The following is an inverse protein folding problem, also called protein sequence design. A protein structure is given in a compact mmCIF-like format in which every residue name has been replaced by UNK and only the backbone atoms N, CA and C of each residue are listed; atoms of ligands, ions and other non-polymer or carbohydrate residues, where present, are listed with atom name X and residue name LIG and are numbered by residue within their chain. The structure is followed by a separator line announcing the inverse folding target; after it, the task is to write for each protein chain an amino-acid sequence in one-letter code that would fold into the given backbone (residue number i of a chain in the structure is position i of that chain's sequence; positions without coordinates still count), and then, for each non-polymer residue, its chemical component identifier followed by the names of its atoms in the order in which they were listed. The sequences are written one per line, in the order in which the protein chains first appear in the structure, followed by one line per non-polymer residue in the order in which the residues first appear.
data_IF_430575767624
#
_entry.id   IF_430575767624
#
_cell.length_a   1.000
_cell.length_b   1.000
_cell.length_c   1.000
_cell.angle_alpha   90.00
_cell.angle_beta   90.00
_cell.angle_gamma   90.00
#
_symmetry.space_group_name_H-M   'P 1'
#
loop_
_entity.id
_entity.type
_entity.pdbx_description
1 polymer ?
#
# COMPACT_ATOMS: atom_id res chain seq x y z
N UNK A 1 -20.50 -14.64 -14.19
CA UNK A 1 -18.96 -14.38 -13.69
C UNK A 1 -18.09 -13.82 -15.12
N UNK A 2 -17.15 -13.14 -14.50
CA UNK A 2 -16.41 -12.08 -15.13
C UNK A 2 -15.13 -12.80 -16.41
N UNK A 3 -15.73 -13.31 -17.58
CA UNK A 3 -15.48 -14.13 -18.69
C UNK A 3 -13.81 -13.73 -19.37
N UNK A 4 -13.31 -13.22 -18.13
CA UNK A 4 -11.79 -12.15 -18.86
C UNK A 4 -10.90 -12.34 -17.66
N UNK A 5 -9.83 -12.30 -18.62
CA UNK A 5 -7.93 -12.18 -17.28
C UNK A 5 -8.14 -11.26 -16.30
N UNK A 6 -9.08 -9.78 -16.59
CA UNK A 6 -9.13 -8.64 -15.36
C UNK A 6 -10.04 -9.32 -14.35
N UNK A 7 -11.41 -10.87 -14.63
CA UNK A 7 -11.98 -10.88 -13.83
C UNK A 7 -11.13 -12.25 -13.19
N UNK A 8 -10.54 -12.93 -13.83
CA UNK A 8 -9.26 -14.10 -12.85
C UNK A 8 -8.74 -13.37 -11.97
N UNK A 9 -7.87 -12.11 -12.34
CA UNK A 9 -7.68 -11.28 -11.48
C UNK A 9 -7.75 -10.49 -9.83
N UNK A 10 -8.92 -9.85 -10.62
CA UNK A 10 -9.67 -9.51 -9.38
C UNK A 10 -9.84 -10.87 -7.98
N UNK A 11 -10.41 -11.50 -8.95
CA UNK A 11 -11.31 -13.22 -7.84
C UNK A 11 -9.96 -13.60 -7.04
N UNK A 12 -8.69 -13.54 -7.89
CA UNK A 12 -7.56 -14.43 -7.72
C UNK A 12 -7.04 -13.47 -6.22
N UNK A 13 -6.61 -12.68 -6.35
CA UNK A 13 -6.56 -10.63 -5.61
C UNK A 13 -7.51 -11.14 -4.58
N UNK A 14 -8.76 -11.05 -4.63
CA UNK A 14 -9.67 -11.25 -3.61
C UNK A 14 -9.13 -12.37 -2.60
N UNK A 15 -9.52 -13.50 -3.21
CA UNK A 15 -8.90 -14.74 -2.41
C UNK A 15 -7.71 -14.75 -1.66
N UNK A 16 -6.55 -14.20 -2.20
CA UNK A 16 -5.29 -13.42 -1.17
C UNK A 16 -5.79 -12.53 -0.16
N UNK A 17 -6.29 -11.73 -0.35
CA UNK A 17 -6.48 -10.37 0.22
C UNK A 17 -7.41 -10.94 1.44
N UNK A 18 -8.81 -11.28 1.65
CA UNK A 18 -9.54 -11.77 2.23
C UNK A 18 -9.04 -13.23 2.95
N UNK A 19 -7.88 -14.06 2.49
CA UNK A 19 -7.74 -15.15 3.18
C UNK A 19 -8.53 -16.20 2.88
N UNK A 20 -9.16 -16.45 1.76
CA UNK A 20 -9.91 -17.67 1.22
C UNK A 20 -9.71 -18.43 0.22
N UNK A 21 -8.05 -19.09 0.03
CA UNK A 21 -7.41 -19.62 -0.76
C UNK A 21 -7.96 -20.37 -1.79
N UNK A 22 -9.29 -21.20 -1.10
CA UNK A 22 -10.02 -22.33 -1.86
C UNK A 22 -10.65 -21.42 -3.34
N UNK A 23 -10.95 -19.83 -2.97
CA UNK A 23 -11.79 -19.53 -4.15
C UNK A 23 -10.77 -19.61 -4.63
N UNK A 24 -9.53 -20.13 -5.19
CA UNK A 24 -8.38 -19.33 -6.40
C UNK A 24 -8.54 -20.62 -6.26
N UNK A 25 -8.56 -21.91 -6.13
CA UNK A 25 -7.56 -23.58 -5.89
C UNK A 25 -8.82 -23.75 -7.50
N UNK A 26 -9.84 -23.63 -8.17
CA UNK A 26 -10.18 -23.81 -9.19
C UNK A 26 -9.19 -23.46 -10.77
N UNK A 27 -8.30 -22.51 -10.42
CA UNK A 27 -7.51 -22.04 -11.45
C UNK A 27 -6.31 -22.51 -11.36
N UNK A 28 -5.43 -23.13 -10.60
CA UNK A 28 -4.54 -22.88 -9.62
C UNK A 28 -4.15 -25.08 -10.67
N UNK A 29 -3.24 -25.17 -10.33
CA UNK A 29 -2.19 -26.57 -10.56
C UNK A 29 -1.74 -26.75 -9.19
N UNK A 30 -2.19 -27.78 -8.28
CA UNK A 30 -1.02 -28.61 -7.72
C UNK A 30 -0.30 -29.25 -8.23
N UNK A 31 0.29 -30.14 -7.56
CA UNK A 31 1.33 -30.95 -7.68
C UNK A 31 1.14 -31.91 -6.69
N UNK A 32 2.51 -33.25 -6.59
CA UNK A 32 2.49 -33.88 -5.32
C UNK A 32 3.22 -33.75 -4.02
N UNK A 33 3.66 -32.20 -4.46
CA UNK A 33 4.30 -31.41 -3.39
C UNK A 33 3.34 -30.32 -2.36
N UNK A 34 2.42 -29.91 -3.49
CA UNK A 34 1.57 -29.20 -2.72
C UNK A 34 0.32 -28.91 -3.32
N UNK A 35 -0.84 -29.10 -2.82
CA UNK A 35 -2.21 -29.11 -3.56
C UNK A 35 -2.71 -27.59 -3.81
N UNK A 36 -3.67 -27.25 -5.00
CA UNK A 36 -3.67 -25.85 -5.47
C UNK A 36 -4.04 -25.03 -3.78
N UNK A 37 -4.53 -25.36 -3.22
CA UNK A 37 -5.45 -24.45 -2.10
C UNK A 37 -4.27 -23.99 -1.82
N UNK A 38 -3.26 -24.97 -1.09
CA UNK A 38 -1.42 -25.05 -0.28
C UNK A 38 -1.01 -23.74 -1.34
N UNK A 39 -0.62 -23.87 -2.79
CA UNK A 39 -0.09 -23.50 -3.09
C UNK A 39 -0.59 -21.48 -2.85
N UNK A 40 -1.95 -21.12 -2.97
CA UNK A 40 -2.61 -20.17 -2.91
C UNK A 40 -2.68 -19.61 -1.58
N UNK A 41 -2.33 -20.23 -0.94
CA UNK A 41 -1.68 -20.06 0.69
C UNK A 41 -0.82 -19.45 1.19
N UNK A 42 0.22 -20.47 0.49
CA UNK A 42 2.23 -19.74 0.36
C UNK A 42 2.12 -18.48 -0.44
N UNK A 43 1.65 -18.07 -1.93
CA UNK A 43 1.62 -17.02 -2.38
C UNK A 43 1.02 -16.09 -1.46
N UNK A 44 -0.23 -16.37 -0.71
CA UNK A 44 -1.18 -15.44 -0.16
C UNK A 44 -0.11 -14.46 0.94
N UNK A 45 0.37 -15.19 1.65
CA UNK A 45 0.98 -14.83 2.91
C UNK A 45 1.90 -14.12 2.09
N UNK A 46 3.10 -15.01 1.30
CA UNK A 46 4.34 -13.79 0.40
C UNK A 46 3.99 -12.80 0.54
N UNK A 47 2.61 -12.63 -0.14
CA UNK A 47 2.14 -11.03 -0.83
C UNK A 47 2.10 -10.65 0.28
N UNK A 48 1.57 -11.06 1.45
CA UNK A 48 1.04 -9.97 2.61
C UNK A 48 2.34 -9.61 2.94
N UNK A 49 3.37 -10.53 3.42
CA UNK A 49 5.16 -10.18 3.99
C UNK A 49 5.28 -9.36 3.19
N UNK A 50 5.50 -9.46 2.09
CA UNK A 50 6.33 -8.22 0.80
C UNK A 50 5.51 -6.90 1.05
N UNK A 51 4.10 -6.94 0.87
CA UNK A 51 3.63 -5.51 0.93
C UNK A 51 3.61 -4.57 2.60
N UNK A 52 3.78 -5.66 3.76
CA UNK A 52 4.58 -5.26 5.00
C UNK A 52 5.19 -4.67 4.88
N UNK A 53 6.28 -5.45 4.24
CA UNK A 53 7.92 -4.82 4.20
C UNK A 53 7.96 -4.18 3.72
N UNK A 54 7.57 -4.00 2.38
CA UNK A 54 7.84 -2.43 1.22
C UNK A 54 7.05 -1.57 2.08
N UNK A 55 6.21 -1.04 2.81
CA UNK A 55 5.30 -0.03 3.35
C UNK A 55 6.07 0.28 4.69
N UNK A 56 7.03 -0.58 5.48
CA UNK A 56 7.59 -0.32 5.98
C UNK A 56 9.08 0.27 5.76
N UNK A 57 9.83 0.11 4.52
CA UNK A 57 10.54 0.57 4.13
C UNK A 57 10.32 2.40 3.72
N UNK A 58 8.88 2.34 3.05
CA UNK A 58 8.49 3.60 2.85
C UNK A 58 8.13 4.44 4.17
N UNK A 59 7.77 3.86 5.29
CA UNK A 59 7.23 4.46 5.88
C UNK A 59 7.80 4.46 7.70
N UNK A 60 9.34 4.17 7.61
CA UNK A 60 9.99 4.04 9.07
C UNK A 60 10.17 4.47 10.12
N UNK A 61 9.59 5.89 10.05
CA UNK A 61 9.46 6.37 11.39
C UNK A 61 8.01 6.64 12.31
N UNK A 62 6.79 6.29 11.16
CA UNK A 62 5.52 5.87 11.64
C UNK A 62 5.75 4.44 12.45
N UNK A 63 6.60 3.58 11.35
CA UNK A 63 7.05 2.22 12.10
C UNK A 63 7.98 2.10 13.27
N UNK A 64 9.00 3.02 13.21
CA UNK A 64 9.54 3.11 14.85
C UNK A 64 8.65 3.88 15.94
N UNK A 65 7.36 4.42 15.94
CA UNK A 65 6.59 4.94 17.11
C UNK A 65 5.33 4.29 17.54
N UNK A 66 5.15 3.44 16.03
CA UNK A 66 3.44 2.53 16.66
C UNK A 66 3.81 1.02 16.78
N UNK A 67 4.78 0.58 16.33
CA UNK A 67 6.14 -0.40 16.44
C UNK A 67 5.18 -1.07 15.22
N UNK A 68 5.94 -2.55 14.93
CA UNK A 68 5.89 -2.88 13.61
C UNK A 68 4.53 -4.30 13.55
N UNK A 69 4.40 -5.18 14.50
CA UNK A 69 3.22 -5.60 14.70
C UNK A 69 1.40 -4.36 14.74
N UNK A 70 1.95 -3.81 15.14
CA UNK A 70 0.94 -2.86 14.84
C UNK A 70 0.96 -1.80 13.37
N UNK A 71 1.83 -1.58 13.10
CA UNK A 71 1.65 -1.12 11.76
C UNK A 71 1.47 -2.59 10.86
N UNK A 72 2.16 -3.82 10.75
CA UNK A 72 1.81 -4.70 9.82
C UNK A 72 0.16 -5.18 9.83
N UNK A 73 -0.61 -5.11 10.75
CA UNK A 73 -1.87 -5.40 10.90
C UNK A 73 -2.28 -3.70 10.64
N UNK A 74 -2.19 -2.31 10.74
CA UNK A 74 -2.71 -1.51 9.82
C UNK A 74 -2.82 -2.01 8.14
N UNK A 75 -1.28 -1.95 7.59
CA UNK A 75 -0.52 -2.42 6.20
C UNK A 75 -2.28 -3.39 5.61
N UNK A 76 -2.79 -4.53 6.55
CA UNK A 76 -3.31 -5.83 6.24
C UNK A 76 -4.80 -5.55 5.94
N UNK A 77 -5.04 -4.46 6.74
CA UNK A 77 -6.43 -3.52 6.74
C UNK A 77 -7.06 -2.80 5.46
N UNK A 78 -5.27 -2.03 5.66
CA UNK A 78 -5.32 -0.80 4.69
C UNK A 78 -5.22 -1.66 2.99
N UNK A 79 -4.51 -2.90 3.07
CA UNK A 79 -4.48 -3.41 1.78
C UNK A 79 -5.91 -4.52 0.78
N UNK A 80 -7.07 -4.13 2.03
CA UNK A 80 -7.81 -4.87 2.05
C UNK A 80 -9.04 -3.87 1.48
N UNK A 81 -8.76 -3.11 1.76
CA UNK A 81 -9.61 -1.40 1.29
C UNK A 81 -9.39 -0.65 0.28
N UNK A 82 -8.09 -1.13 -0.09
CA UNK A 82 -7.77 -0.57 -1.14
C UNK A 82 -6.12 -1.08 -1.87
N UNK A 83 -6.67 -2.23 -2.39
CA UNK A 83 -5.98 -3.71 -3.08
C UNK A 83 -4.84 -2.99 -4.04
N UNK A 84 -4.09 -3.51 -3.91
CA UNK A 84 -2.96 -2.68 -5.45
C UNK A 84 -4.03 -2.69 -6.72
N UNK A 85 -3.37 -1.68 -7.48
CA UNK A 85 -4.04 -1.19 -8.78
C UNK A 85 -2.86 -1.60 -9.77
N UNK A 86 -1.58 -1.68 -9.46
CA UNK A 86 -0.50 -1.63 -10.17
C UNK A 86 0.19 -2.74 -9.66
N UNK A 87 0.65 -3.13 -10.99
CA UNK A 87 2.28 -4.14 -10.53
C UNK A 87 3.62 -3.63 -10.07
N UNK A 88 3.58 -2.82 -9.60
CA UNK A 88 4.74 -2.09 -8.87
C UNK A 88 4.18 -1.42 -7.84
N UNK A 89 5.50 -2.56 -6.88
CA UNK A 89 5.35 -1.82 -4.73
C UNK A 89 5.98 -0.62 -5.08
N UNK A 90 6.09 -0.03 -5.83
CA UNK A 90 6.03 1.60 -5.62
C UNK A 90 5.12 2.62 -5.50
N UNK A 91 4.21 1.97 -5.90
CA UNK A 91 2.54 2.77 -5.75
C UNK A 91 1.76 2.09 -4.84
N UNK A 92 2.17 1.33 -3.47
CA UNK A 92 2.01 0.76 -2.91
C UNK A 92 0.97 1.47 -1.78
N UNK A 93 1.78 2.50 -1.56
CA UNK A 93 1.68 3.70 -0.54
C UNK A 93 0.46 4.67 -0.56
N UNK A 94 0.41 4.85 -2.06
CA UNK A 94 -0.47 6.16 -2.62
C UNK A 94 -1.67 6.60 -1.80
N UNK A 95 -2.62 5.42 -0.92
CA UNK A 95 -3.29 5.92 -0.17
C UNK A 95 -3.51 5.52 1.48
N UNK A 96 -1.77 5.41 1.47
CA UNK A 96 -2.07 4.87 2.90
C UNK A 96 -2.19 6.24 3.87
N UNK A 97 -1.49 7.26 3.62
CA UNK A 97 -2.16 8.51 4.98
C UNK A 97 -3.35 8.83 4.90
N UNK A 98 -4.24 9.04 3.45
CA UNK A 98 -5.42 9.10 3.46
C UNK A 98 -6.37 7.86 4.06
N UNK A 99 -5.85 6.73 4.05
CA UNK A 99 -6.57 5.89 4.81
C UNK A 99 -6.31 5.77 6.08
N UNK A 100 -5.08 6.55 6.63
CA UNK A 100 -5.44 6.53 7.70
C UNK A 100 -5.87 7.72 8.81
N UNK A 101 -6.19 8.85 7.62
CA UNK A 101 -6.75 10.05 7.49
C UNK A 101 -7.91 9.67 8.30
N UNK A 102 -9.12 8.76 7.62
CA UNK A 102 -10.44 8.13 7.82
C UNK A 102 -10.74 6.93 8.57
N UNK A 103 -9.45 7.09 9.95
CA UNK A 103 -10.12 6.38 11.08
C UNK A 103 -10.05 6.99 12.64
N UNK A 104 -10.99 6.92 12.95
CA UNK A 104 -11.39 7.46 14.49
C UNK A 104 -10.39 6.32 15.49
N UNK A 105 -9.73 5.43 15.31
CA UNK A 105 -8.43 5.25 16.43
C UNK A 105 -7.59 5.57 15.66
N UNK A 106 -7.08 6.53 14.80
CA UNK A 106 -5.67 7.12 14.75
C UNK A 106 -5.76 8.74 15.04
N UNK A 107 -4.72 8.85 15.82
CA UNK A 107 -4.66 10.18 15.92
C UNK A 107 -4.12 11.17 14.70
N UNK A 108 -4.67 12.31 14.33
CA UNK A 108 -4.50 13.41 13.18
C UNK A 108 -2.77 13.25 12.96
N UNK A 109 -2.05 13.15 13.59
CA UNK A 109 -0.72 13.05 13.17
C UNK A 109 -0.12 12.21 12.75
N UNK A 110 -1.02 11.00 12.70
CA UNK A 110 0.22 9.98 11.77
C UNK A 110 -0.51 9.97 10.64
N UNK A 111 -1.59 10.16 10.08
CA UNK A 111 -1.76 10.33 8.81
C UNK A 111 -1.08 11.62 7.89
N UNK A 112 -0.48 12.60 8.93
CA UNK A 112 0.45 13.99 8.83
C UNK A 112 1.62 13.21 8.22
N UNK A 113 2.21 12.35 8.97
CA UNK A 113 3.66 11.87 9.23
C UNK A 113 3.73 10.77 7.84
N UNK A 114 2.25 9.61 7.60
CA UNK A 114 2.63 9.26 6.65
C UNK A 114 2.69 9.89 5.42
N UNK A 115 1.99 10.99 5.33
CA UNK A 115 1.66 12.15 4.05
C UNK A 115 3.11 12.56 3.95
N UNK A 116 3.86 12.54 5.05
CA UNK A 116 5.01 13.07 4.95
C UNK A 116 6.52 12.48 4.21
N UNK A 117 6.28 11.23 4.73
CA UNK A 117 7.24 10.09 4.43
C UNK A 117 6.87 9.75 2.97
N UNK A 118 5.55 9.47 2.67
CA UNK A 118 5.38 9.49 1.41
C UNK A 118 5.76 10.36 0.44
N UNK A 119 5.57 11.95 0.53
CA UNK A 119 6.16 12.51 -0.10
C UNK A 119 7.50 12.65 -0.34
N UNK A 120 8.55 11.65 -0.12
CA UNK A 120 9.60 12.15 0.29
C UNK A 120 10.00 10.77 -0.33
N UNK A 121 9.05 9.39 -0.42
CA UNK A 121 9.39 8.35 -1.62
C UNK A 121 8.81 9.13 -2.69
N UNK A 122 8.12 10.12 -2.79
CA UNK A 122 7.51 10.30 -4.04
C UNK A 122 8.37 11.25 -4.90
N UNK A 123 9.20 12.27 -4.21
CA UNK A 123 10.32 12.73 -4.60
C UNK A 123 11.27 11.74 -4.99
N UNK A 124 11.70 10.91 -4.48
CA UNK A 124 12.52 10.14 -4.78
C UNK A 124 12.98 9.94 -6.44
N UNK A 125 11.83 9.81 -7.49
CA UNK A 125 11.95 9.05 -8.56
C UNK A 125 11.35 10.28 -9.40
N UNK A 126 10.57 11.83 -8.25
CA UNK A 126 10.18 12.59 -9.25
C UNK A 126 11.34 12.98 -10.03
N UNK A 127 11.04 13.86 -12.02
CA UNK A 127 11.88 14.39 -12.92
C UNK A 127 12.36 15.61 -12.10
N UNK A 128 13.33 15.84 -11.52
CA UNK A 128 14.13 17.10 -11.21
C UNK A 128 14.23 18.32 -11.69
N UNK A 129 13.32 19.08 -11.03
CA UNK A 129 12.85 20.88 -11.69
C UNK A 129 13.50 21.42 -11.09
N UNK A 130 13.41 22.72 -11.59
CA UNK A 130 14.57 24.00 -11.23
C UNK A 130 14.16 24.29 -9.72
N UNK A 131 14.94 24.26 -8.90
CA UNK A 131 14.74 24.43 -7.65
C UNK A 131 14.44 26.17 -7.31
N UNK A 132 13.29 26.05 -6.82
CA UNK A 132 12.64 27.50 -6.73
C UNK A 132 14.07 28.51 -5.65
N UNK A 133 14.34 29.50 -6.02
CA UNK A 133 14.78 30.67 -5.47
C UNK A 133 14.23 31.29 -3.96
N UNK A 134 14.96 31.95 -3.24
CA UNK A 134 14.37 32.73 -2.46
C UNK A 134 13.39 33.68 -2.65
N UNK A 135 13.82 34.22 -3.73
CA UNK A 135 12.87 35.81 -4.15
C UNK A 135 11.62 35.01 -4.97
N UNK A 136 11.56 33.38 -5.72
CA UNK A 136 10.52 33.26 -6.07
C UNK A 136 9.48 32.99 -4.90
N UNK A 137 9.74 32.47 -4.02
CA UNK A 137 9.22 31.95 -2.38
C UNK A 137 8.83 33.23 -1.80
N UNK A 138 9.86 34.46 -2.05
CA UNK A 138 9.42 35.91 -1.35
C UNK A 138 8.14 36.26 -2.29
N UNK A 139 8.05 35.96 -3.66
CA UNK A 139 7.26 36.73 -4.30
C UNK A 139 5.61 35.99 -4.41
N UNK A 140 5.24 34.78 -3.88
CA UNK A 140 4.36 34.06 -3.56
C UNK A 140 3.19 34.76 -2.65
N UNK A 141 1.74 34.82 -2.95
CA UNK A 141 0.92 36.08 -2.83
C UNK A 141 0.60 35.29 -1.30
N UNK A 142 0.30 35.96 -0.16
CA UNK A 142 -0.66 34.98 0.76
C UNK A 142 -2.05 34.29 0.27
N UNK A 143 -2.50 34.69 -0.46
CA UNK A 143 -3.45 33.46 -0.99
C UNK A 143 -3.47 32.26 -1.59
N UNK A 144 -1.96 31.94 -2.36
CA UNK A 144 -1.17 30.87 -2.59
C UNK A 144 -1.20 29.70 -1.43
N UNK A 145 -0.95 30.40 -0.22
CA UNK A 145 -0.65 29.39 0.98
C UNK A 145 -1.61 28.45 0.77
N UNK A 146 -0.94 27.33 1.18
CA UNK A 146 -1.92 26.32 1.77
C UNK A 146 -2.54 26.89 3.48
N UNK A 147 -4.41 26.63 3.02
CA UNK A 147 -5.07 26.72 4.74
C UNK A 147 -5.03 26.22 5.64
#
# INVERSE_FOLDING_TARGET
MASGLRGLQAEFLGAVLDGAPARAAPRVIGDARLDAVGRVEVYARMYRDRMVDALAEDFPKLVAIIGGERFAALVIEYLVRHPSRSWTLRDAGDRFARFLAGRAATPPWWAELAALEWARVDAYDAIDEAAMTRDDLAALPVEAWPT
#
